data_IF_585793617064
#
_entry.id   IF_585793617064
#
_cell.length_a   1.000
_cell.length_b   1.000
_cell.length_c   1.000
_cell.angle_alpha   90.00
_cell.angle_beta   90.00
_cell.angle_gamma   90.00
#
_symmetry.space_group_name_H-M   'P 1'
#
loop_
_entity.id
_entity.type
_entity.pdbx_description
1 polymer ?
#
# COMPACT_ATOMS: atom_id res chain seq x y z
N UNK A 1 42.91 -49.65 11.02
CA UNK A 1 42.01 -49.38 9.93
C UNK A 1 42.39 -48.17 9.09
N UNK A 2 43.02 -47.86 8.00
CA UNK A 2 43.04 -46.96 7.25
C UNK A 2 42.05 -45.85 6.79
N UNK A 3 41.64 -44.93 7.99
CA UNK A 3 40.48 -44.14 6.57
C UNK A 3 41.16 -44.05 5.21
N UNK A 4 40.14 -44.19 4.48
CA UNK A 4 40.20 -44.17 3.19
C UNK A 4 40.07 -42.72 2.52
N UNK A 5 40.82 -41.81 2.59
CA UNK A 5 40.51 -40.51 2.31
C UNK A 5 40.40 -40.45 0.25
N UNK A 6 38.95 -40.51 0.39
CA UNK A 6 39.82 -40.44 -1.05
C UNK A 6 39.36 -39.20 -2.15
N UNK A 7 40.77 -39.13 -2.44
CA UNK A 7 41.74 -38.39 -3.02
C UNK A 7 41.02 -37.91 -4.82
N UNK A 8 40.36 -37.17 -4.46
CA UNK A 8 39.70 -36.11 -6.12
C UNK A 8 41.01 -36.00 -6.40
N UNK A 9 41.47 -36.64 -7.25
CA UNK A 9 42.58 -36.47 -8.62
C UNK A 9 42.01 -35.34 -9.35
N UNK A 10 42.52 -34.56 -9.25
CA UNK A 10 42.25 -33.13 -9.68
C UNK A 10 42.55 -33.21 -11.09
N UNK A 11 43.10 -33.94 -11.57
CA UNK A 11 43.51 -33.58 -12.86
C UNK A 11 42.82 -34.98 -13.79
N UNK A 12 41.60 -35.36 -13.63
CA UNK A 12 40.37 -36.32 -14.61
C UNK A 12 39.65 -35.52 -14.59
N UNK A 13 39.03 -35.13 -16.19
CA UNK A 13 38.47 -34.30 -16.68
C UNK A 13 37.00 -34.39 -16.35
N UNK A 14 36.70 -36.37 -16.22
CA UNK A 14 35.23 -36.54 -15.80
C UNK A 14 34.94 -36.39 -14.56
N UNK A 15 35.81 -36.27 -13.73
CA UNK A 15 35.17 -35.70 -12.07
C UNK A 15 34.93 -34.32 -12.19
N UNK A 16 36.03 -33.73 -12.79
CA UNK A 16 35.89 -32.33 -12.16
C UNK A 16 34.25 -32.06 -13.21
N UNK A 17 34.32 -32.59 -14.50
CA UNK A 17 32.69 -31.79 -14.84
C UNK A 17 31.66 -32.98 -13.90
N UNK A 18 31.53 -34.06 -13.71
CA UNK A 18 30.76 -34.28 -12.71
C UNK A 18 30.65 -33.39 -11.70
N UNK A 19 31.55 -33.26 -10.76
CA UNK A 19 31.52 -31.97 -9.78
C UNK A 19 30.76 -30.57 -10.36
N UNK A 20 30.84 -29.94 -11.80
CA UNK A 20 30.02 -29.25 -12.25
C UNK A 20 28.57 -29.26 -12.17
N UNK A 21 28.27 -30.38 -13.08
CA UNK A 21 27.20 -30.88 -12.80
C UNK A 21 26.11 -30.95 -11.60
N UNK A 22 27.17 -31.39 -10.92
CA UNK A 22 26.02 -31.65 -9.35
C UNK A 22 25.96 -30.21 -8.53
N UNK A 23 26.76 -28.76 -9.05
CA UNK A 23 27.06 -27.75 -8.73
C UNK A 23 26.22 -26.97 -9.54
N UNK A 24 26.02 -27.22 -10.62
CA UNK A 24 24.73 -26.51 -11.20
C UNK A 24 23.24 -27.03 -10.95
N UNK A 25 23.19 -28.21 -10.78
CA UNK A 25 21.68 -28.33 -10.23
C UNK A 25 21.17 -28.28 -8.92
N UNK A 26 22.30 -27.98 -8.29
CA UNK A 26 22.32 -27.40 -6.57
C UNK A 26 21.58 -26.14 -6.82
N UNK A 27 22.57 -25.07 -7.52
CA UNK A 27 22.44 -23.86 -8.43
C UNK A 27 20.62 -23.44 -8.62
N UNK A 28 20.45 -24.69 -9.72
CA UNK A 28 19.15 -24.55 -10.15
C UNK A 28 18.49 -24.86 -9.56
N UNK A 29 18.24 -25.80 -8.05
CA UNK A 29 17.40 -25.92 -7.44
C UNK A 29 17.42 -24.69 -6.27
N UNK A 30 18.51 -23.70 -5.55
CA UNK A 30 17.89 -22.48 -4.94
C UNK A 30 17.24 -21.29 -6.16
N UNK A 31 17.81 -21.52 -7.33
CA UNK A 31 16.95 -20.47 -8.03
C UNK A 31 15.50 -20.45 -8.37
N UNK A 32 14.40 -22.28 -8.57
CA UNK A 32 13.60 -22.35 -8.51
C UNK A 32 13.19 -21.83 -7.18
N UNK A 33 13.69 -22.39 -5.99
CA UNK A 33 13.33 -22.14 -4.27
C UNK A 33 13.55 -20.63 -4.51
N UNK A 34 13.99 -19.19 -5.18
CA UNK A 34 14.64 -18.29 -4.90
C UNK A 34 13.37 -17.56 -5.64
N UNK A 35 13.18 -18.23 -6.97
CA UNK A 35 12.01 -17.42 -7.65
C UNK A 35 10.53 -18.07 -7.52
N UNK A 36 10.25 -18.70 -6.75
CA UNK A 36 8.55 -19.56 -5.60
C UNK A 36 8.78 -18.39 -4.47
N UNK A 37 9.46 -18.03 -3.62
CA UNK A 37 9.63 -17.10 -2.64
C UNK A 37 9.71 -15.84 -3.26
N UNK A 38 10.24 -15.36 -4.18
CA UNK A 38 9.96 -14.07 -4.85
C UNK A 38 8.73 -13.76 -5.29
N UNK A 39 7.82 -14.92 -6.02
CA UNK A 39 6.61 -15.00 -6.33
C UNK A 39 5.67 -14.55 -5.43
N UNK A 40 5.59 -15.30 -4.26
CA UNK A 40 4.81 -15.69 -3.09
C UNK A 40 4.83 -14.39 -2.44
N UNK A 41 5.91 -13.70 -2.11
CA UNK A 41 6.19 -12.41 -1.48
C UNK A 41 5.53 -11.07 -2.20
N UNK A 42 5.62 -11.27 -3.73
CA UNK A 42 5.03 -10.44 -4.38
C UNK A 42 3.64 -10.21 -4.20
N UNK A 43 3.02 -11.75 -4.17
CA UNK A 43 1.48 -12.10 -4.08
C UNK A 43 0.71 -11.09 -2.65
N UNK A 44 1.78 -11.86 -1.59
CA UNK A 44 1.14 -10.93 -0.70
C UNK A 44 1.81 -9.32 -0.54
N UNK A 45 2.77 -9.28 -1.21
CA UNK A 45 2.67 -7.61 -1.06
C UNK A 45 1.73 -6.91 -2.02
N UNK A 46 1.24 -7.60 -2.88
CA UNK A 46 -0.38 -7.13 -3.60
C UNK A 46 -1.28 -6.92 -3.06
N UNK A 47 -1.43 -8.21 -2.49
CA UNK A 47 -2.55 -8.02 -0.87
C UNK A 47 -2.66 -7.30 0.09
N UNK A 48 -1.25 -7.15 0.64
CA UNK A 48 -0.90 -5.22 1.96
C UNK A 48 -1.43 -4.69 1.24
N UNK A 49 -1.23 -4.16 -0.14
CA UNK A 49 -1.32 -2.61 -0.62
C UNK A 49 -2.77 -2.18 -0.97
N UNK A 50 -3.58 -3.93 -1.69
CA UNK A 50 -4.81 -3.85 -1.61
C UNK A 50 -5.31 -3.42 -0.45
N UNK A 51 -5.09 -3.74 0.89
CA UNK A 51 -5.75 -3.81 2.09
C UNK A 51 -5.95 -2.53 1.90
N UNK A 52 -4.28 -1.93 2.17
CA UNK A 52 -4.44 -0.77 2.89
C UNK A 52 -4.75 0.38 1.78
N UNK A 53 -5.43 0.21 0.62
CA UNK A 53 -5.51 0.89 -0.35
C UNK A 53 -7.14 1.32 0.44
N UNK A 54 -7.79 -0.08 0.84
CA UNK A 54 -9.36 -0.23 0.85
C UNK A 54 -9.33 0.60 2.13
N UNK A 55 -8.68 0.26 2.79
CA UNK A 55 -8.62 1.26 4.43
C UNK A 55 -8.26 2.69 3.94
N UNK A 56 -7.72 3.53 3.66
CA UNK A 56 -7.54 4.69 3.25
C UNK A 56 -8.38 5.33 2.05
N UNK A 57 -9.48 4.56 1.66
CA UNK A 57 -10.40 4.83 0.79
C UNK A 57 -11.73 4.89 1.68
N UNK A 58 -11.63 3.68 2.86
CA UNK A 58 -12.81 4.01 4.20
C UNK A 58 -12.33 5.14 5.26
N UNK A 59 -11.34 5.67 5.44
CA UNK A 59 -11.01 6.68 6.00
C UNK A 59 -11.14 7.92 5.33
N UNK A 60 -10.93 8.16 4.19
CA UNK A 60 -11.24 9.37 3.42
C UNK A 60 -12.82 8.91 2.99
N UNK A 61 -13.49 8.40 3.27
CA UNK A 61 -14.96 8.30 2.74
C UNK A 61 -15.72 9.17 4.11
N UNK A 62 -14.76 8.88 5.33
CA UNK A 62 -15.38 9.26 6.69
C UNK A 62 -14.95 10.47 6.73
N UNK A 63 -13.68 11.30 6.54
CA UNK A 63 -13.69 12.11 6.77
C UNK A 63 -14.36 13.15 5.44
N UNK A 64 -14.49 12.65 4.36
CA UNK A 64 -15.63 13.53 3.67
C UNK A 64 -16.72 13.92 3.83
N UNK A 65 -17.44 12.76 4.85
CA UNK A 65 -18.56 12.70 5.31
C UNK A 65 -18.53 14.02 6.95
N UNK A 66 -17.50 14.21 7.43
CA UNK A 66 -17.05 14.91 8.45
C UNK A 66 -17.04 16.03 8.01
N UNK A 67 -16.30 16.29 7.31
CA UNK A 67 -16.23 17.47 6.43
C UNK A 67 -17.18 18.32 5.81
N UNK A 68 -18.30 17.22 4.84
CA UNK A 68 -19.54 17.43 4.24
C UNK A 68 -20.76 18.10 5.57
N UNK A 69 -20.61 17.49 6.65
CA UNK A 69 -21.38 17.52 8.26
C UNK A 69 -21.15 18.78 8.69
N UNK A 70 -19.83 19.48 8.68
CA UNK A 70 -19.44 20.72 9.49
C UNK A 70 -19.25 21.52 8.61
N UNK A 71 -19.44 21.58 7.31
CA UNK A 71 -19.65 22.61 6.22
C UNK A 71 -21.35 22.79 5.94
N UNK A 72 -21.95 21.85 5.73
CA UNK A 72 -23.64 22.00 6.15
C UNK A 72 -23.97 23.02 7.19
N UNK A 73 -23.90 22.25 8.54
CA UNK A 73 -24.24 22.80 10.15
C UNK A 73 -23.68 24.30 9.64
N UNK A 74 -22.31 24.70 9.26
CA UNK A 74 -21.39 25.94 9.11
C UNK A 74 -22.98 26.84 8.47
N UNK A 75 -23.17 26.39 7.49
CA UNK A 75 -24.30 27.17 6.18
C UNK A 75 -25.53 27.13 7.19
N UNK A 76 -25.86 26.03 7.69
CA UNK A 76 -27.38 26.41 8.38
C UNK A 76 -27.13 27.01 9.76
N UNK A 77 -26.37 27.81 10.25
CA UNK A 77 -26.00 28.53 11.40
C UNK A 77 -26.24 30.25 10.49
N UNK A 78 -25.28 30.12 9.54
CA UNK A 78 -25.15 31.49 8.67
C UNK A 78 -26.22 31.46 8.03
N UNK A 79 -26.86 30.84 7.77
CA UNK A 79 -28.73 30.96 7.18
C UNK A 79 -29.18 31.97 8.44
N UNK A 80 -29.56 31.07 9.42
CA UNK A 80 -29.97 31.46 10.75
C UNK A 80 -29.38 32.65 11.15
N UNK A 81 -28.32 33.16 11.26
CA UNK A 81 -27.91 34.62 11.36
C UNK A 81 -28.40 35.77 10.46
N UNK A 82 -28.15 35.28 8.71
CA UNK A 82 -29.23 36.28 8.23
C UNK A 82 -30.72 35.92 8.56
N UNK A 83 -31.60 35.03 8.58
CA UNK A 83 -32.93 35.21 8.66
C UNK A 83 -32.98 35.54 10.10
N UNK A 84 -32.71 35.83 11.05
CA UNK A 84 -32.88 36.72 12.26
C UNK A 84 -32.75 38.18 12.06
N UNK A 85 -31.66 38.65 11.12
CA UNK A 85 -31.54 40.22 11.03
C UNK A 85 -30.12 40.63 11.58
N UNK A 86 -29.49 39.60 12.57
CA UNK A 86 -27.95 39.65 13.18
C UNK A 86 -27.26 39.76 12.06
N UNK A 87 -26.97 39.11 11.23
CA UNK A 87 -25.84 40.01 10.29
C UNK A 87 -26.81 39.92 8.32
N UNK A 88 -26.29 40.48 8.14
CA UNK A 88 -25.90 40.23 6.31
C UNK A 88 -25.67 39.43 5.16
N UNK A 89 -25.29 38.65 4.26
CA UNK A 89 -25.08 38.04 3.43
C UNK A 89 -23.39 38.77 3.10
N UNK A 90 -23.46 40.25 3.23
CA UNK A 90 -22.59 40.56 2.47
C UNK A 90 -21.26 40.98 3.72
N UNK A 91 -21.98 41.14 5.27
CA UNK A 91 -21.20 41.14 6.04
C UNK A 91 -20.80 39.84 6.32
N UNK A 92 -21.08 38.97 6.55
CA UNK A 92 -20.54 37.59 6.59
C UNK A 92 -19.57 37.05 5.50
N UNK A 93 -19.95 37.42 4.47
CA UNK A 93 -18.45 36.89 2.98
C UNK A 93 -17.51 38.00 3.77
N UNK A 94 -17.83 39.64 3.78
CA UNK A 94 -16.21 40.06 4.10
C UNK A 94 -15.91 39.78 5.68
N UNK A 95 -16.12 38.81 6.12
CA UNK A 95 -15.67 38.73 7.46
C UNK A 95 -15.02 37.11 7.32
N UNK A 96 -14.91 36.20 5.83
CA UNK A 96 -14.52 35.07 5.51
C UNK A 96 -15.51 33.86 6.07
N UNK A 97 -16.67 34.32 6.53
CA UNK A 97 -17.61 33.46 6.80
C UNK A 97 -19.01 33.16 5.77
N UNK A 98 -18.60 33.44 4.64
CA UNK A 98 -19.23 33.19 3.08
C UNK A 98 -20.24 31.62 3.31
N UNK A 99 -21.11 31.34 2.74
CA UNK A 99 -21.97 29.89 2.51
C UNK A 99 -20.17 29.07 1.58
N UNK A 100 -20.48 27.76 2.22
CA UNK A 100 -19.32 26.95 1.98
C UNK A 100 -20.21 26.13 0.33
N UNK A 101 -19.31 25.76 -0.42
CA UNK A 101 -19.90 24.99 -1.21
C UNK A 101 -20.09 23.26 -0.81
N UNK A 102 -21.28 22.85 -0.32
CA UNK A 102 -21.24 21.38 -0.18
C UNK A 102 -21.27 20.30 -1.34
N UNK A 103 -20.35 19.50 -1.51
CA UNK A 103 -21.18 18.99 -2.92
C UNK A 103 -22.53 17.64 -2.19
N UNK A 104 -23.24 17.57 -3.05
CA UNK A 104 -24.37 16.47 -2.71
C UNK A 104 -23.61 15.00 -2.14
N UNK A 105 -24.59 14.53 -1.23
CA UNK A 105 -24.06 13.67 -0.30
C UNK A 105 -24.50 12.59 -1.78
N UNK A 106 -23.32 11.29 -2.14
CA UNK A 106 -24.15 9.99 -3.01
C UNK A 106 -24.32 9.23 -2.12
#
# INVERSE_FOLDING_TARGET
MSDTETYIDNNDPAAIIAAGLNRLQELRGFYDQAVAELEAGRAEGRERVAALQAEVDAETSKLNDVVIDAATEFNDESSRLIDTGWASPKVLKDRGLGAIRVPAKK
#
